data_IF_419030988723
#
_entry.id   IF_419030988723
#
_cell.length_a   1.000
_cell.length_b   1.000
_cell.length_c   1.000
_cell.angle_alpha   90.00
_cell.angle_beta   90.00
_cell.angle_gamma   90.00
#
_symmetry.space_group_name_H-M   'P 1'
#
loop_
_entity.id
_entity.type
_entity.pdbx_description
1 polymer ?
#
# COMPACT_ATOMS: atom_id res chain seq x y z
N UNK A 1 -43.15 27.42 -5.94
CA UNK A 1 -43.98 28.04 -4.85
C UNK A 1 -44.59 26.26 -3.72
N UNK A 2 -44.34 27.06 -2.51
CA UNK A 2 -44.05 26.10 -1.57
C UNK A 2 -42.48 26.14 -1.21
N UNK A 3 -41.98 27.03 0.11
CA UNK A 3 -42.62 26.69 0.86
C UNK A 3 -41.48 25.92 2.16
N UNK A 4 -40.52 26.73 2.50
CA UNK A 4 -38.92 26.81 3.84
C UNK A 4 -39.66 27.14 5.09
N UNK A 5 -39.71 25.54 5.76
CA UNK A 5 -39.83 26.07 6.81
C UNK A 5 -38.75 26.27 7.76
N UNK A 6 -38.13 27.31 8.38
CA UNK A 6 -36.85 27.15 9.39
C UNK A 6 -37.44 27.34 10.59
N UNK A 7 -36.97 25.84 11.57
CA UNK A 7 -36.92 25.73 13.00
C UNK A 7 -35.85 26.43 13.56
N UNK A 8 -35.65 27.22 14.31
CA UNK A 8 -34.52 28.00 15.37
C UNK A 8 -35.16 26.95 16.07
N UNK A 9 -33.61 26.95 17.17
CA UNK A 9 -33.77 26.44 18.31
C UNK A 9 -33.56 27.11 19.37
N UNK A 10 -33.88 27.63 20.23
CA UNK A 10 -33.48 28.32 21.51
C UNK A 10 -33.06 27.72 22.22
N UNK A 11 -31.71 28.41 23.21
CA UNK A 11 -30.69 27.75 23.87
C UNK A 11 -30.89 28.31 25.20
N UNK A 12 -31.17 27.51 26.58
CA UNK A 12 -31.18 28.59 27.58
C UNK A 12 -29.52 28.99 28.55
N UNK A 13 -29.78 29.71 28.86
CA UNK A 13 -28.15 30.42 29.66
C UNK A 13 -27.54 29.58 30.61
N UNK A 14 -26.37 29.34 30.90
CA UNK A 14 -25.31 28.65 31.60
C UNK A 14 -25.15 29.29 33.08
N UNK A 15 -25.25 28.45 33.83
CA UNK A 15 -25.13 29.41 35.52
C UNK A 15 -23.73 28.70 36.01
N UNK A 16 -22.90 29.51 36.41
CA UNK A 16 -21.33 28.35 36.95
C UNK A 16 -21.78 27.78 38.63
N UNK A 17 -20.88 26.72 39.06
CA UNK A 17 -20.39 26.70 40.09
C UNK A 17 -19.30 26.91 40.61
N UNK A 18 -19.23 27.15 41.66
CA UNK A 18 -18.04 27.80 42.84
C UNK A 18 -16.77 27.26 42.72
N UNK A 19 -15.87 28.40 42.85
CA UNK A 19 -14.82 27.86 43.94
C UNK A 19 -14.73 27.26 45.14
N UNK A 20 -13.86 26.22 45.28
CA UNK A 20 -13.60 25.72 46.09
C UNK A 20 -12.15 25.67 46.52
N UNK A 21 -10.80 26.31 47.37
CA UNK A 21 -9.95 26.45 47.57
C UNK A 21 -9.89 24.94 48.98
N UNK A 22 -8.73 24.14 49.09
CA UNK A 22 -8.07 23.61 50.01
C UNK A 22 -6.60 23.21 49.52
N UNK A 23 -5.64 23.86 49.66
CA UNK A 23 -4.47 23.60 50.97
C UNK A 23 -3.88 22.26 50.99
N UNK A 24 -2.36 22.93 50.60
CA UNK A 24 -1.52 21.68 51.01
C UNK A 24 -1.19 20.59 51.75
N UNK A 25 -0.71 19.55 51.84
CA UNK A 25 -0.40 18.83 52.26
C UNK A 25 1.51 18.01 51.53
N UNK A 26 2.74 18.88 51.93
CA UNK A 26 4.07 18.14 52.31
C UNK A 26 4.56 17.02 52.61
N UNK A 27 5.58 16.67 52.61
CA UNK A 27 6.78 15.74 53.47
C UNK A 27 6.25 13.91 52.55
N UNK A 28 7.29 13.45 52.02
CA UNK A 28 8.62 13.16 52.40
C UNK A 28 8.82 12.38 52.93
N UNK A 29 9.54 11.00 52.69
CA UNK A 29 10.54 10.39 53.24
C UNK A 29 10.97 9.16 52.84
N UNK A 30 12.08 8.88 51.84
CA UNK A 30 12.78 7.93 52.08
C UNK A 30 13.77 7.75 52.98
N UNK A 31 14.61 7.18 53.90
CA UNK A 31 16.06 6.49 52.93
C UNK A 31 16.45 5.12 53.84
N UNK A 32 17.03 4.35 52.71
CA UNK A 32 18.51 4.15 53.20
C UNK A 32 18.64 2.29 53.11
N UNK A 33 20.02 2.33 53.46
CA UNK A 33 21.20 1.51 52.03
C UNK A 33 21.88 0.14 52.14
N UNK A 34 22.63 -0.47 51.83
CA UNK A 34 23.91 -1.38 51.99
C UNK A 34 23.56 -2.43 51.50
N UNK A 35 24.38 -2.67 49.87
CA UNK A 35 26.23 -3.57 50.21
C UNK A 35 25.87 -5.13 50.31
N UNK A 36 26.85 -5.62 49.60
CA UNK A 36 27.98 -5.45 49.03
C UNK A 36 28.81 -6.66 48.01
N UNK A 37 29.17 -6.63 47.23
CA UNK A 37 30.84 -7.22 46.60
C UNK A 37 30.82 -8.03 46.30
N UNK A 38 32.28 -8.76 45.45
CA UNK A 38 32.79 -9.24 44.33
C UNK A 38 33.40 -10.50 43.66
N UNK A 39 33.94 -10.19 42.97
CA UNK A 39 34.91 -11.24 42.40
C UNK A 39 34.86 -12.44 41.30
N UNK A 40 36.15 -12.65 40.55
CA UNK A 40 37.11 -12.17 39.53
C UNK A 40 37.40 -13.33 38.68
N UNK A 41 37.69 -12.40 37.45
CA UNK A 41 39.01 -12.74 36.97
C UNK A 41 39.08 -14.37 35.81
N UNK A 42 39.47 -14.45 34.72
CA UNK A 42 40.39 -15.73 34.44
C UNK A 42 40.19 -15.82 32.80
N UNK A 43 40.49 -15.20 31.60
CA UNK A 43 41.63 -15.68 30.89
C UNK A 43 41.83 -16.59 29.74
N UNK A 44 42.15 -16.72 28.47
CA UNK A 44 41.93 -17.41 27.77
C UNK A 44 42.99 -18.56 27.02
N UNK A 45 43.13 -19.20 25.88
CA UNK A 45 43.99 -19.72 25.04
C UNK A 45 43.78 -21.30 25.05
N UNK A 46 43.34 -21.87 23.55
CA UNK A 46 45.13 -22.49 22.97
C UNK A 46 44.21 -23.08 21.73
N UNK A 47 44.09 -22.30 20.53
CA UNK A 47 45.70 -23.12 19.53
C UNK A 47 45.50 -24.79 18.98
N UNK A 48 45.67 -24.78 17.66
CA UNK A 48 46.51 -25.78 17.04
C UNK A 48 45.66 -27.27 17.22
N UNK A 49 45.75 -28.01 16.19
CA UNK A 49 46.95 -28.17 14.94
C UNK A 49 46.79 -29.32 14.09
N UNK A 50 47.07 -29.62 12.88
CA UNK A 50 47.68 -29.77 11.99
C UNK A 50 46.70 -31.20 11.16
N UNK A 51 46.51 -30.91 9.75
CA UNK A 51 47.75 -31.71 8.75
C UNK A 51 46.87 -32.86 7.88
N UNK A 52 47.08 -33.32 7.07
CA UNK A 52 47.60 -33.22 6.07
C UNK A 52 47.16 -34.03 5.06
N UNK A 53 47.35 -34.10 3.59
CA UNK A 53 47.95 -34.67 2.66
C UNK A 53 47.58 -36.03 1.98
N UNK A 54 47.45 -36.35 0.87
CA UNK A 54 47.31 -37.05 -0.60
C UNK A 54 46.54 -38.46 -0.22
N UNK A 55 46.39 -38.86 -1.88
CA UNK A 55 47.25 -39.04 -2.83
C UNK A 55 46.47 -40.20 -3.61
N UNK A 56 45.68 -40.27 -4.93
CA UNK A 56 45.50 -41.76 -5.20
C UNK A 56 45.02 -41.22 -6.67
N UNK A 57 45.59 -41.60 -7.80
CA UNK A 57 45.05 -41.41 -9.34
C UNK A 57 44.56 -42.88 -9.59
N UNK A 58 44.41 -42.70 -11.09
CA UNK A 58 44.30 -44.02 -11.67
C UNK A 58 43.95 -43.90 -13.39
N UNK A 59 44.91 -43.87 -14.17
CA UNK A 59 44.82 -43.51 -15.61
C UNK A 59 44.25 -45.26 -15.83
N UNK A 60 43.68 -45.05 -17.71
CA UNK A 60 44.21 -45.39 -18.68
C UNK A 60 42.74 -45.93 -19.77
N UNK A 61 42.72 -46.03 -20.93
CA UNK A 61 43.90 -45.86 -22.16
C UNK A 61 43.27 -44.72 -23.10
N UNK A 62 44.33 -44.25 -24.39
CA UNK A 62 44.14 -44.02 -25.91
C UNK A 62 44.51 -45.28 -26.95
N UNK A 63 43.66 -44.67 -28.11
CA UNK A 63 43.86 -45.04 -29.45
C UNK A 63 44.29 -44.06 -30.37
N UNK A 64 45.37 -44.28 -31.45
CA UNK A 64 45.73 -43.51 -32.14
C UNK A 64 45.49 -42.76 -33.36
N UNK A 65 46.35 -41.72 -33.66
CA UNK A 65 46.04 -41.60 -35.58
C UNK A 65 47.92 -41.44 -36.21
N UNK A 66 47.80 -41.53 -37.46
CA UNK A 66 48.89 -41.61 -37.92
C UNK A 66 49.93 -40.94 -38.70
N UNK A 67 51.04 -41.04 -39.30
CA UNK A 67 52.43 -40.86 -39.67
C UNK A 67 51.67 -41.13 -41.54
N UNK A 68 52.37 -40.72 -42.43
CA UNK A 68 53.85 -40.08 -42.30
C UNK A 68 54.00 -38.29 -43.34
N UNK A 69 55.19 -38.35 -43.77
CA UNK A 69 56.52 -38.09 -43.65
C UNK A 69 57.46 -36.96 -43.53
N UNK A 70 58.88 -37.47 -43.72
CA UNK A 70 59.74 -36.93 -43.39
C UNK A 70 60.22 -35.54 -43.69
N UNK A 71 61.47 -34.81 -43.80
CA UNK A 71 62.09 -33.40 -43.53
C UNK A 71 61.68 -32.32 -44.67
N UNK A 72 61.96 -31.21 -43.51
CA UNK A 72 63.34 -30.31 -44.39
C UNK A 72 63.51 -29.08 -42.96
N UNK A 73 64.08 -28.11 -43.05
CA UNK A 73 64.23 -27.33 -42.46
C UNK A 73 63.98 -26.07 -43.09
N UNK A 74 63.15 -25.14 -42.97
CA UNK A 74 62.72 -23.97 -43.41
C UNK A 74 62.59 -23.11 -42.39
N UNK A 75 63.61 -21.93 -41.81
CA UNK A 75 63.50 -20.43 -41.09
C UNK A 75 62.35 -19.96 -42.20
N UNK A 76 61.41 -19.33 -41.79
CA UNK A 76 60.92 -18.19 -42.20
C UNK A 76 59.93 -18.01 -42.58
N UNK A 77 58.14 -18.88 -41.95
CA UNK A 77 57.21 -18.24 -42.64
C UNK A 77 55.89 -18.69 -41.56
N UNK A 78 55.97 -18.95 -40.19
CA UNK A 78 55.06 -18.44 -39.29
C UNK A 78 55.31 -17.59 -38.56
N UNK A 79 55.25 -16.04 -38.57
CA UNK A 79 55.17 -14.88 -38.19
C UNK A 79 53.62 -14.35 -39.49
N UNK A 80 53.88 -14.96 -40.87
CA UNK A 80 52.50 -14.25 -41.44
C UNK A 80 51.30 -15.23 -41.38
N UNK A 81 51.66 -16.64 -40.98
CA UNK A 81 50.10 -17.37 -40.73
C UNK A 81 49.55 -17.02 -39.51
N UNK A 82 50.30 -16.78 -38.49
CA UNK A 82 49.99 -16.69 -37.22
C UNK A 82 49.31 -14.85 -37.40
N UNK A 83 49.63 -13.63 -37.92
CA UNK A 83 49.23 -13.11 -38.37
C UNK A 83 47.96 -12.98 -39.31
N UNK A 84 47.99 -13.66 -40.14
CA UNK A 84 46.77 -13.64 -40.75
C UNK A 84 45.66 -14.33 -40.35
N UNK A 85 45.86 -15.31 -39.44
CA UNK A 85 44.68 -16.28 -38.16
C UNK A 85 43.68 -14.68 -37.51
N UNK A 86 45.21 -14.24 -36.83
CA UNK A 86 44.44 -13.06 -36.31
C UNK A 86 44.02 -12.21 -36.57
N UNK A 87 44.35 -11.59 -38.15
CA UNK A 87 43.41 -10.83 -38.57
C UNK A 87 41.65 -11.25 -39.01
N UNK A 88 41.62 -12.77 -39.20
CA UNK A 88 40.30 -13.39 -39.34
C UNK A 88 39.92 -13.36 -38.39
N UNK A 89 39.97 -13.45 -36.95
CA UNK A 89 39.68 -13.59 -35.73
C UNK A 89 38.72 -12.63 -35.78
N UNK A 90 39.79 -11.25 -35.93
CA UNK A 90 39.05 -9.51 -35.10
C UNK A 90 37.98 -9.58 -36.77
N UNK A 91 38.31 -9.65 -37.66
CA UNK A 91 37.30 -10.04 -38.88
C UNK A 91 35.96 -10.61 -38.11
N UNK A 92 36.30 -11.63 -37.91
CA UNK A 92 34.88 -12.29 -37.05
C UNK A 92 34.60 -11.46 -36.47
N UNK A 93 34.89 -11.08 -34.87
CA UNK A 93 34.53 -10.36 -33.77
C UNK A 93 33.76 -9.29 -34.66
N UNK A 94 34.30 -8.25 -35.28
CA UNK A 94 34.02 -6.89 -35.95
C UNK A 94 32.24 -7.90 -36.85
N UNK A 95 32.18 -8.85 -37.44
CA UNK A 95 31.02 -9.11 -37.48
C UNK A 95 29.85 -9.64 -36.83
N UNK A 96 30.00 -10.04 -35.49
CA UNK A 96 29.36 -10.43 -34.21
C UNK A 96 28.74 -8.86 -33.82
N UNK A 97 29.52 -8.42 -33.45
CA UNK A 97 29.29 -7.01 -32.73
C UNK A 97 28.52 -5.91 -34.18
N UNK A 98 28.71 -6.23 -35.13
CA UNK A 98 27.82 -5.22 -36.12
C UNK A 98 26.31 -5.75 -36.42
N UNK A 99 26.34 -7.98 -36.34
CA UNK A 99 25.34 -7.93 -35.77
C UNK A 99 24.92 -7.77 -34.62
N UNK A 100 25.16 -7.30 -33.67
CA UNK A 100 24.50 -7.43 -32.35
C UNK A 100 23.90 -6.42 -32.57
N UNK A 101 24.90 -5.17 -33.35
CA UNK A 101 24.25 -3.72 -33.05
C UNK A 101 23.06 -3.36 -34.10
N UNK A 102 22.95 -4.10 -35.42
CA UNK A 102 22.09 -4.53 -36.63
C UNK A 102 20.78 -5.50 -35.86
N UNK A 103 20.78 -5.89 -34.75
CA UNK A 103 20.11 -6.84 -33.87
C UNK A 103 19.21 -5.12 -32.66
N UNK A 104 20.09 -5.01 -31.83
CA UNK A 104 19.83 -3.69 -31.08
C UNK A 104 18.99 -2.87 -32.10
N UNK A 105 19.56 -2.45 -33.05
CA UNK A 105 18.96 -1.19 -33.52
C UNK A 105 17.74 -1.44 -34.20
N UNK A 106 17.17 -2.81 -34.31
CA UNK A 106 16.21 -3.51 -34.87
C UNK A 106 15.26 -3.32 -33.30
N UNK A 107 15.54 -3.98 -32.56
CA UNK A 107 14.60 -4.14 -31.38
C UNK A 107 14.34 -2.72 -30.90
N UNK A 108 15.20 -1.79 -30.99
CA UNK A 108 15.19 -0.60 -30.27
C UNK A 108 13.94 0.35 -31.67
N UNK A 109 14.23 -0.11 -33.24
CA UNK A 109 13.26 0.18 -33.99
C UNK A 109 11.80 -0.25 -33.77
N UNK A 110 11.33 -1.42 -33.42
CA UNK A 110 10.56 -2.02 -33.33
C UNK A 110 9.55 -2.03 -31.78
N UNK A 111 10.59 -1.36 -30.80
CA UNK A 111 10.12 -1.06 -29.51
C UNK A 111 9.63 0.55 -29.87
N UNK A 112 10.59 0.93 -30.69
CA UNK A 112 9.84 2.88 -31.13
C UNK A 112 8.43 2.80 -32.20
N UNK A 113 8.79 1.41 -32.56
CA UNK A 113 6.97 1.68 -33.44
C UNK A 113 5.68 1.17 -32.80
N UNK A 114 5.91 0.07 -31.87
CA UNK A 114 4.98 -0.30 -30.70
C UNK A 114 4.15 0.66 -30.03
N UNK A 115 5.26 1.64 -29.60
CA UNK A 115 4.84 2.96 -28.55
C UNK A 115 4.19 4.12 -29.19
N UNK A 116 3.67 4.01 -30.51
CA UNK A 116 2.48 4.90 -31.16
C UNK A 116 0.93 4.55 -30.58
N UNK A 117 0.98 4.65 -29.40
CA UNK A 117 -0.29 4.50 -28.66
C UNK A 117 -1.20 5.72 -29.02
N UNK A 118 -2.55 5.41 -29.33
CA UNK A 118 -3.07 7.09 -29.62
C UNK A 118 -3.12 7.56 -28.04
N UNK A 119 -2.91 9.15 -27.92
CA UNK A 119 -3.02 9.58 -26.84
C UNK A 119 -4.54 9.90 -26.59
N UNK A 120 -4.87 9.53 -25.84
CA UNK A 120 -6.44 10.17 -25.41
C UNK A 120 -6.90 11.41 -24.80
N UNK A 121 -8.03 11.68 -25.31
CA UNK A 121 -8.46 13.20 -24.97
C UNK A 121 -9.62 13.39 -24.28
N UNK A 122 -9.64 14.28 -23.37
CA UNK A 122 -11.59 14.42 -23.21
C UNK A 122 -12.66 14.23 -23.90
N UNK A 123 -12.37 13.86 -25.34
CA UNK A 123 -13.17 14.06 -25.63
C UNK A 123 -14.02 12.57 -26.21
N UNK A 124 -12.73 11.38 -26.04
CA UNK A 124 -12.93 9.99 -25.91
C UNK A 124 -13.92 9.63 -24.73
N UNK A 125 -13.91 10.55 -23.59
CA UNK A 125 -14.60 10.23 -22.00
C UNK A 125 -16.09 10.68 -22.53
N UNK A 126 -16.54 10.48 -23.81
CA UNK A 126 -18.17 11.57 -24.44
C UNK A 126 -18.36 9.94 -24.75
N UNK A 127 -17.74 9.06 -25.71
CA UNK A 127 -18.13 7.51 -25.56
C UNK A 127 -18.04 6.82 -24.43
N UNK A 128 -17.98 6.89 -23.72
CA UNK A 128 -17.88 6.16 -22.37
C UNK A 128 -19.43 5.44 -21.18
N UNK A 129 -19.90 4.37 -21.80
CA UNK A 129 -20.81 3.93 -21.34
C UNK A 129 -21.34 4.51 -19.72
N UNK A 130 -19.89 4.26 -18.83
CA UNK A 130 -19.84 4.61 -17.56
C UNK A 130 -20.18 6.30 -17.72
N UNK A 131 -19.85 7.02 -18.21
CA UNK A 131 -19.58 8.38 -18.28
C UNK A 131 -20.98 8.52 -19.14
N UNK A 132 -21.52 8.37 -19.75
CA UNK A 132 -22.71 8.85 -20.78
C UNK A 132 -23.92 9.25 -20.07
N UNK A 133 -24.58 10.94 -19.89
CA UNK A 133 -25.29 11.12 -19.16
C UNK A 133 -26.55 10.28 -19.46
N UNK A 134 -27.49 9.98 -18.46
CA UNK A 134 -28.32 9.07 -18.46
C UNK A 134 -29.21 9.29 -17.83
N UNK A 135 -30.80 10.11 -18.59
CA UNK A 135 -31.90 10.67 -18.13
C UNK A 135 -32.72 9.73 -17.38
N UNK A 136 -32.63 8.28 -18.12
CA UNK A 136 -33.81 6.80 -17.68
C UNK A 136 -33.47 6.59 -16.32
N UNK A 137 -32.47 6.60 -15.16
CA UNK A 137 -32.46 5.63 -14.39
C UNK A 137 -32.62 6.35 -13.08
N UNK A 138 -33.45 7.47 -12.49
CA UNK A 138 -33.66 7.27 -11.10
C UNK A 138 -33.74 6.40 -9.83
N UNK A 139 -34.07 5.29 -10.74
CA UNK A 139 -34.54 3.60 -10.10
C UNK A 139 -33.11 3.06 -10.32
N UNK A 140 -32.85 2.27 -9.03
CA UNK A 140 -31.87 1.64 -8.80
C UNK A 140 -31.96 0.17 -9.64
N UNK A 141 -33.17 -0.41 -9.24
CA UNK A 141 -33.76 -1.52 -10.02
C UNK A 141 -34.49 -1.33 -11.24
N UNK A 142 -34.19 -2.25 -12.27
CA UNK A 142 -33.32 -3.56 -12.00
C UNK A 142 -31.57 -3.42 -11.89
N UNK A 143 -30.34 -3.92 -11.17
CA UNK A 143 -29.34 -4.32 -11.43
C UNK A 143 -28.74 -4.45 -12.80
N UNK A 144 -27.74 -4.06 -13.37
CA UNK A 144 -27.29 -4.14 -14.61
C UNK A 144 -25.73 -4.44 -14.54
N UNK A 145 -25.17 -3.88 -13.57
CA UNK A 145 -23.91 -3.85 -13.18
C UNK A 145 -24.18 -4.66 -11.87
N UNK A 146 -23.78 -5.85 -11.97
CA UNK A 146 -23.70 -7.13 -10.75
C UNK A 146 -22.20 -6.80 -9.93
N UNK A 147 -21.43 -7.29 -10.47
CA UNK A 147 -19.84 -7.03 -10.30
C UNK A 147 -19.64 -5.54 -9.05
N UNK A 148 -19.99 -4.20 -9.97
CA UNK A 148 -20.34 -2.97 -8.92
C UNK A 148 -21.02 -2.96 -7.72
N UNK A 149 -22.09 -3.72 -8.05
CA UNK A 149 -22.91 -3.40 -6.87
C UNK A 149 -22.52 -4.42 -5.67
N UNK A 150 -21.79 -6.17 -6.09
CA UNK A 150 -21.14 -6.78 -5.44
C UNK A 150 -20.08 -6.13 -4.46
N UNK A 151 -19.39 -5.11 -5.26
CA UNK A 151 -18.45 -4.37 -4.36
C UNK A 151 -19.19 -3.65 -3.46
N UNK A 152 -20.35 -3.07 -3.74
CA UNK A 152 -20.78 -1.79 -3.34
C UNK A 152 -21.04 -2.79 -1.92
N UNK A 153 -22.00 -3.71 -2.12
CA UNK A 153 -22.45 -5.06 -0.73
C UNK A 153 -21.32 -5.43 -0.26
N UNK A 154 -20.16 -5.41 -0.41
CA UNK A 154 -19.22 -6.10 0.21
C UNK A 154 -18.31 -4.57 1.17
N UNK A 155 -18.44 -3.41 0.72
CA UNK A 155 -17.81 -2.28 1.42
C UNK A 155 -19.39 -2.25 2.20
N UNK A 156 -20.56 -1.88 1.98
CA UNK A 156 -21.73 -2.30 2.66
C UNK A 156 -21.60 -3.08 4.53
N UNK A 157 -21.42 -4.12 3.90
CA UNK A 157 -21.14 -4.97 4.86
C UNK A 157 -19.96 -5.11 5.48
N UNK A 158 -18.82 -4.06 5.79
CA UNK A 158 -17.41 -4.02 6.13
C UNK A 158 -18.09 -2.49 6.88
N UNK A 159 -18.88 -2.12 7.36
CA UNK A 159 -19.48 -0.93 8.15
C UNK A 159 -18.74 -0.98 9.37
N UNK A 160 -18.07 0.24 9.79
CA UNK A 160 -17.74 0.66 11.10
C UNK A 160 -17.82 1.92 11.62
N UNK A 161 -17.63 2.36 12.73
CA UNK A 161 -17.49 3.56 13.70
C UNK A 161 -16.18 3.91 14.47
N UNK A 162 -16.07 4.94 14.34
CA UNK A 162 -14.88 5.51 15.08
C UNK A 162 -14.97 4.89 16.84
N UNK A 163 -16.14 4.75 17.43
CA UNK A 163 -16.62 4.61 18.81
C UNK A 163 -15.95 2.94 18.82
N UNK A 164 -15.93 2.34 17.86
CA UNK A 164 -15.26 0.71 18.30
C UNK A 164 -13.53 0.69 18.70
N UNK A 165 -13.13 1.67 18.33
CA UNK A 165 -11.86 1.85 18.44
C UNK A 165 -11.80 2.11 19.87
N UNK A 166 -11.05 1.33 21.00
CA UNK A 166 -10.51 1.33 22.63
C UNK A 166 -9.19 1.54 22.18
N UNK A 167 -8.91 3.10 22.94
CA UNK A 167 -7.69 3.95 22.85
C UNK A 167 -7.52 4.01 24.42
N UNK A 168 -8.01 3.46 25.24
CA UNK A 168 -7.41 3.37 26.39
C UNK A 168 -6.43 2.81 26.63
N UNK A 169 -5.38 1.72 26.38
CA UNK A 169 -4.19 0.69 26.39
C UNK A 169 -3.34 1.96 25.54
N UNK A 170 -3.85 2.46 24.53
CA UNK A 170 -2.51 3.37 23.72
C UNK A 170 -1.94 4.40 24.14
N UNK A 171 -2.34 5.21 25.17
CA UNK A 171 -2.23 5.71 26.02
C UNK A 171 -0.99 5.65 27.16
N UNK A 172 -0.59 4.65 27.75
CA UNK A 172 -0.02 4.10 28.59
C UNK A 172 1.45 3.54 27.55
N UNK A 173 1.12 3.24 26.44
CA UNK A 173 2.06 2.91 25.45
C UNK A 173 3.01 4.30 24.68
N UNK A 174 2.21 5.09 24.24
CA UNK A 174 2.30 6.25 24.12
C UNK A 174 3.85 6.52 24.83
N UNK A 175 3.25 7.03 25.99
CA UNK A 175 3.82 7.90 27.03
C UNK A 175 5.30 6.70 27.70
N UNK A 176 4.89 5.49 27.78
CA UNK A 176 5.52 4.26 28.12
C UNK A 176 6.70 3.35 27.79
N UNK A 177 6.36 3.02 26.38
CA UNK A 177 7.31 2.39 25.14
C UNK A 177 7.48 2.85 24.67
N UNK A 178 7.17 3.76 24.03
CA UNK A 178 7.31 4.28 23.03
C UNK A 178 8.41 5.09 22.84
N UNK A 179 9.48 5.53 22.35
CA UNK A 179 10.77 6.26 22.02
C UNK A 179 10.37 7.58 21.20
N UNK A 180 11.03 8.62 21.84
CA UNK A 180 10.91 10.14 20.60
C UNK A 180 10.55 9.81 19.45
N UNK A 181 11.29 9.39 18.81
CA UNK A 181 11.59 8.76 17.19
C UNK A 181 10.34 8.37 16.96
N UNK A 182 9.65 7.18 17.43
CA UNK A 182 8.63 6.84 17.03
C UNK A 182 7.78 7.61 17.37
N UNK A 183 7.53 8.17 18.79
CA UNK A 183 6.26 9.41 18.73
C UNK A 183 6.38 10.22 17.76
N UNK A 184 7.54 10.77 17.43
CA UNK A 184 7.62 11.91 16.13
C UNK A 184 6.69 11.35 14.41
N UNK A 185 7.79 9.80 14.08
CA UNK A 185 6.88 9.24 13.36
C UNK A 185 5.36 9.01 13.24
N UNK A 186 4.93 8.60 14.32
CA UNK A 186 3.66 8.13 14.16
C UNK A 186 2.78 9.48 14.09
N UNK A 187 3.41 10.57 14.93
CA UNK A 187 2.54 11.74 14.64
C UNK A 187 2.57 12.54 13.37
N UNK A 188 3.49 12.47 12.48
CA UNK A 188 3.72 12.85 11.31
C UNK A 188 2.62 12.06 10.40
N UNK A 189 2.92 11.01 10.55
CA UNK A 189 2.36 10.02 9.46
C UNK A 189 0.64 9.65 9.78
N UNK A 190 0.14 10.51 11.26
CA UNK A 190 -1.13 10.94 11.47
C UNK A 190 -1.48 11.80 10.84
N UNK A 191 -0.71 12.97 11.00
CA UNK A 191 -1.07 14.36 10.62
C UNK A 191 -1.00 14.15 8.52
N UNK A 192 0.07 13.51 8.30
CA UNK A 192 -0.70 13.04 6.58
C UNK A 192 -1.56 12.80 6.65
N UNK A 193 -2.38 11.33 6.86
CA UNK A 193 -3.67 10.90 6.74
C UNK A 193 -5.19 11.78 7.14
N UNK A 194 -4.83 12.75 8.43
CA UNK A 194 -5.80 13.39 8.35
C UNK A 194 -6.18 14.60 7.09
N UNK A 195 -4.80 15.12 6.81
CA UNK A 195 -5.05 16.30 5.90
C UNK A 195 -5.19 15.32 4.22
N UNK A 196 -4.65 14.31 4.30
CA UNK A 196 -5.00 13.43 2.67
C UNK A 196 -6.19 12.97 2.41
N UNK A 197 -7.10 12.38 3.34
CA UNK A 197 -8.37 12.40 3.48
C UNK A 197 -9.28 12.94 2.93
N UNK A 198 -8.72 14.43 3.36
CA UNK A 198 -9.88 15.26 3.24
C UNK A 198 -9.41 15.70 1.47
N UNK A 199 -8.82 15.94 0.99
CA UNK A 199 -8.53 16.07 -0.70
C UNK A 199 -9.01 15.03 -1.18
N UNK A 200 -9.06 13.63 -0.80
CA UNK A 200 -9.53 12.31 -1.53
C UNK A 200 -11.12 12.49 -1.55
N UNK A 201 -11.93 13.35 -0.54
CA UNK A 201 -13.25 13.32 -0.24
C UNK A 201 -13.77 14.62 -1.13
N UNK A 202 -12.86 15.65 -1.38
CA UNK A 202 -13.07 16.53 -2.38
C UNK A 202 -13.16 15.87 -3.41
N UNK A 203 -11.98 15.33 -4.57
CA UNK A 203 -11.96 14.38 -5.66
C UNK A 203 -13.32 13.23 -5.78
N UNK A 204 -13.38 12.79 -4.70
CA UNK A 204 -14.57 11.75 -4.82
C UNK A 204 -16.18 13.04 -4.82
N UNK A 205 -16.47 13.68 -4.31
CA UNK A 205 -17.70 14.23 -4.34
C UNK A 205 -17.82 15.15 -5.51
N UNK A 206 -16.60 16.10 -5.66
CA UNK A 206 -16.63 16.93 -7.00
C UNK A 206 -16.73 16.25 -8.56
N UNK A 207 -15.92 15.31 -8.28
CA UNK A 207 -15.31 14.51 -10.03
C UNK A 207 -15.87 12.94 -9.62
N UNK A 208 -15.69 12.55 -9.09
CA UNK A 208 -15.62 10.84 -10.14
C UNK A 208 -17.54 10.70 -9.54
N UNK A 209 -18.05 10.77 -8.39
CA UNK A 209 -19.42 10.53 -8.07
C UNK A 209 -20.00 11.58 -9.12
N UNK A 210 -19.69 12.75 -10.10
CA UNK A 210 -20.44 13.12 -10.58
C UNK A 210 -20.33 13.33 -11.69
N UNK A 211 -19.68 12.56 -12.57
CA UNK A 211 -18.89 12.09 -13.91
C UNK A 211 -19.88 10.84 -13.89
N UNK A 212 -19.33 9.61 -12.95
CA UNK A 212 -19.76 8.73 -13.30
C UNK A 212 -21.50 8.52 -13.67
N UNK A 213 -22.22 7.54 -14.33
CA UNK A 213 -23.31 7.92 -14.23
C UNK A 213 -24.24 6.24 -13.98
N UNK A 214 -23.47 5.54 -13.89
CA UNK A 214 -24.01 4.18 -13.55
C UNK A 214 -24.26 4.36 -11.83
N UNK A 215 -25.85 4.07 -11.48
CA UNK A 215 -26.46 3.75 -10.39
C UNK A 215 -25.89 3.01 -8.81
N UNK A 216 -25.07 1.82 -10.14
CA UNK A 216 -24.26 0.77 -8.68
C UNK A 216 -23.03 1.29 -8.08
N UNK A 217 -22.43 2.18 -9.04
CA UNK A 217 -21.40 2.49 -9.00
C UNK A 217 -21.10 3.67 -8.07
N UNK A 218 -22.44 4.63 -8.23
CA UNK A 218 -22.64 5.84 -6.81
C UNK A 218 -22.86 5.47 -5.93
N UNK A 219 -23.48 4.67 -5.38
CA UNK A 219 -23.92 3.73 -4.52
C UNK A 219 -23.08 3.23 -3.56
N UNK A 220 -21.81 2.63 -4.56
CA UNK A 220 -20.44 2.58 -3.82
C UNK A 220 -19.66 3.77 -3.71
N UNK A 221 -19.99 4.59 -4.17
CA UNK A 221 -18.68 6.13 -3.78
C UNK A 221 -19.63 7.07 -2.44
N UNK A 222 -20.91 6.76 -2.27
CA UNK A 222 -21.68 7.11 -1.73
C UNK A 222 -21.35 6.53 -0.22
N UNK A 223 -20.78 5.32 -0.30
CA UNK A 223 -20.55 4.44 0.51
C UNK A 223 -19.27 4.76 0.59
N UNK A 224 -18.28 4.96 -0.06
CA UNK A 224 -17.26 5.18 0.00
C UNK A 224 -16.71 6.58 0.97
N UNK A 225 -17.23 7.67 0.12
CA UNK A 225 -17.54 9.19 0.97
C UNK A 225 -17.83 9.17 2.44
N UNK A 226 -18.50 8.41 2.58
CA UNK A 226 -19.08 8.70 3.84
C UNK A 226 -18.38 7.66 4.79
N UNK A 227 -17.05 6.43 4.48
CA UNK A 227 -16.18 5.98 5.02
C UNK A 227 -15.30 6.85 5.01
N UNK A 228 -14.90 7.55 4.46
CA UNK A 228 -13.69 8.63 4.25
C UNK A 228 -13.99 9.74 4.91
N UNK A 229 -15.20 10.21 6.08
CA UNK A 229 -15.39 11.18 7.14
C UNK A 229 -14.75 9.99 8.38
N UNK A 230 -15.27 8.97 7.99
CA UNK A 230 -14.88 8.42 9.67
C UNK A 230 -13.93 7.65 9.49
N UNK A 231 -12.90 7.69 8.53
CA UNK A 231 -11.53 7.45 8.92
C UNK A 231 -10.64 8.70 8.86
N UNK A 232 -11.31 10.42 8.84
CA UNK A 232 -11.05 11.57 9.33
C UNK A 232 -11.04 11.47 10.10
N UNK A 233 -12.36 11.24 11.14
CA UNK A 233 -12.62 11.38 12.05
C UNK A 233 -11.90 10.64 13.19
N UNK A 234 -11.55 9.67 12.84
CA UNK A 234 -10.64 8.31 13.77
C UNK A 234 -9.32 8.89 13.89
N UNK A 235 -8.48 9.23 12.60
CA UNK A 235 -7.03 10.56 12.77
C UNK A 235 -7.38 11.47 13.29
N UNK A 236 -8.38 12.00 13.19
CA UNK A 236 -8.47 13.19 14.39
C UNK A 236 -8.55 12.76 15.61
N UNK A 237 -9.26 11.92 15.67
CA UNK A 237 -9.13 11.54 17.21
C UNK A 237 -8.21 10.83 17.70
N UNK A 238 -7.12 10.04 16.83
CA UNK A 238 -5.58 9.57 17.57
C UNK A 238 -4.93 10.85 18.00
N UNK A 239 -4.78 11.93 17.17
CA UNK A 239 -4.08 13.22 16.80
C UNK A 239 -4.28 13.82 18.79
N UNK A 240 -5.44 14.18 18.69
CA UNK A 240 -6.18 14.74 19.84
C UNK A 240 -6.11 13.88 21.15
N UNK A 241 -6.06 12.62 20.93
CA UNK A 241 -5.83 11.60 22.05
C UNK A 241 -4.22 11.43 22.14
N UNK A 242 -3.32 11.30 21.30
CA UNK A 242 -1.86 10.63 21.66
C UNK A 242 -1.17 12.69 21.85
N UNK A 243 -1.48 13.67 20.95
CA UNK A 243 -0.87 14.78 21.04
C UNK A 243 -1.40 16.11 22.06
N UNK A 244 -1.11 16.16 23.35
CA UNK A 244 -1.63 16.49 24.48
C UNK A 244 -1.16 18.05 24.21
N UNK A 245 -0.27 18.61 23.79
CA UNK A 245 -0.07 19.99 23.44
C UNK A 245 -0.53 21.14 22.28
N UNK A 246 -1.30 21.51 22.85
CA UNK A 246 -2.59 22.15 21.90
C UNK A 246 -1.98 23.07 20.49
N UNK A 247 -0.36 23.59 20.43
CA UNK A 247 0.21 24.26 19.82
C UNK A 247 0.63 23.06 18.47
N UNK A 248 1.61 21.99 19.13
CA UNK A 248 2.14 21.07 18.31
C UNK A 248 0.99 20.60 17.59
N UNK A 249 -0.27 19.80 18.26
CA UNK A 249 -1.39 19.71 17.71
C UNK A 249 -1.95 20.38 16.48
N UNK A 250 -2.53 22.23 16.23
CA UNK A 250 -2.32 22.57 15.92
C UNK A 250 -1.35 22.51 14.26
N UNK A 251 -0.31 22.65 14.51
CA UNK A 251 0.97 22.13 13.86
C UNK A 251 0.73 20.71 12.64
N UNK A 252 0.46 20.48 13.42
CA UNK A 252 0.37 19.13 12.69
C UNK A 252 -1.28 19.15 11.82
N UNK A 253 -2.03 19.56 12.39
CA UNK A 253 -3.86 19.54 11.79
C UNK A 253 -3.00 20.76 9.98
N UNK A 254 -2.15 21.42 10.24
CA UNK A 254 -2.10 22.34 9.38
C UNK A 254 -0.68 21.50 8.58
N UNK A 255 -0.48 20.34 8.35
CA UNK A 255 1.10 19.88 7.92
C UNK A 255 1.00 19.90 6.42
N UNK A 256 -0.20 19.56 5.93
CA UNK A 256 -0.22 20.12 4.04
C UNK A 256 0.39 21.46 3.65
N UNK A 257 0.35 22.53 4.53
CA UNK A 257 1.43 23.91 4.35
C UNK A 257 2.47 23.68 4.96
N UNK A 258 2.78 22.94 6.76
CA UNK A 258 3.93 23.41 6.75
C UNK A 258 4.72 22.14 6.73
N UNK A 259 4.81 21.08 6.04
CA UNK A 259 5.36 20.04 6.31
C UNK A 259 5.58 19.43 4.91
N UNK A 260 7.24 19.47 4.34
CA UNK A 260 7.09 19.34 2.87
C UNK A 260 7.05 18.74 1.86
N UNK A 261 7.37 17.19 2.81
CA UNK A 261 6.66 15.82 1.95
C UNK A 261 5.28 15.47 1.23
N UNK A 262 4.45 15.95 2.69
CA UNK A 262 3.18 16.00 3.15
C UNK A 262 2.68 17.04 1.86
N UNK A 263 3.19 17.94 1.92
CA UNK A 263 3.13 18.96 0.50
C UNK A 263 2.93 18.30 -0.67
N UNK A 264 4.23 17.87 -0.91
CA UNK A 264 5.00 17.26 -2.24
C UNK A 264 3.41 15.93 -2.88
N UNK A 265 3.18 15.17 -1.69
CA UNK A 265 1.89 14.21 -1.75
C UNK A 265 0.84 14.83 -2.32
N UNK A 266 0.46 15.55 -1.57
CA UNK A 266 -1.18 16.37 -1.60
C UNK A 266 -0.99 17.67 -3.33
N UNK A 267 0.19 18.28 -3.41
CA UNK A 267 0.17 18.89 -4.52
C UNK A 267 0.35 17.64 -5.93
N UNK A 268 1.00 16.57 -5.65
CA UNK A 268 0.60 15.79 -6.69
C UNK A 268 -0.99 14.88 -7.03
N UNK A 269 -1.71 14.54 -5.55
CA UNK A 269 -3.02 14.50 -5.85
C UNK A 269 -3.32 15.45 -6.22
N UNK A 270 -3.51 16.76 -5.97
CA UNK A 270 -4.31 17.78 -6.18
C UNK A 270 -4.38 18.25 -7.90
N UNK A 271 -3.11 18.31 -8.17
CA UNK A 271 -3.07 18.54 -9.73
C UNK A 271 -4.14 17.47 -10.45
N UNK A 272 -4.58 16.20 -10.12
CA UNK A 272 -5.21 15.77 -11.17
C UNK A 272 -6.73 15.70 -10.80
N UNK A 273 -7.07 16.28 -9.67
CA UNK A 273 -7.86 16.48 -9.15
C UNK A 273 -8.32 18.32 -10.27
N UNK A 274 -7.79 18.87 -10.29
CA UNK A 274 -7.90 20.32 -10.90
C UNK A 274 -7.91 20.47 -12.29
N UNK A 275 -6.95 19.36 -12.74
CA UNK A 275 -6.81 19.11 -14.61
C UNK A 275 -8.27 18.89 -15.01
N UNK A 276 -8.12 19.80 -16.02
CA UNK A 276 -10.01 19.70 -16.49
C UNK A 276 -9.18 18.88 -18.02
N UNK A 277 -7.99 18.71 -18.60
CA UNK A 277 -7.55 17.98 -19.57
C UNK A 277 -7.25 16.62 -19.86
N UNK A 278 -6.88 16.09 -18.52
CA UNK A 278 -6.45 14.85 -18.09
C UNK A 278 -8.23 13.49 -18.82
N UNK A 279 -8.04 12.85 -18.96
CA UNK A 279 -9.65 11.51 -19.25
C UNK A 279 -9.37 11.14 -17.63
N UNK A 280 -10.75 10.84 -17.75
CA UNK A 280 -11.23 10.49 -16.66
C UNK A 280 -10.40 8.94 -15.97
N UNK A 281 -9.84 8.34 -17.64
CA UNK A 281 -9.35 7.01 -16.98
C UNK A 281 -7.50 7.25 -16.79
N UNK A 282 -7.28 8.02 -16.83
CA UNK A 282 -5.79 9.07 -16.48
C UNK A 282 -6.38 9.45 -14.79
N UNK A 283 -6.95 10.03 -14.51
CA UNK A 283 -7.34 10.38 -13.32
C UNK A 283 -7.37 9.33 -12.71
N UNK A 284 -8.49 7.94 -13.02
CA UNK A 284 -8.68 7.02 -11.86
C UNK A 284 -7.72 6.14 -11.83
N UNK A 285 -6.41 6.15 -12.57
CA UNK A 285 -5.10 5.73 -12.76
C UNK A 285 -4.65 6.02 -11.26
N UNK A 286 -4.63 7.44 -11.38
CA UNK A 286 -3.85 8.57 -10.14
C UNK A 286 -4.99 8.41 -8.77
N UNK A 287 -5.96 8.21 -9.06
CA UNK A 287 -6.37 8.52 -7.68
C UNK A 287 -6.31 6.35 -7.39
N UNK A 288 -6.08 5.66 -7.84
CA UNK A 288 -5.41 4.63 -7.98
C UNK A 288 -4.36 4.22 -7.07
N UNK A 289 -3.14 5.05 -7.80
CA UNK A 289 -2.12 5.36 -6.81
C UNK A 289 -1.98 5.94 -5.40
N UNK A 290 -2.98 7.10 -5.20
CA UNK A 290 -3.24 7.77 -3.55
C UNK A 290 -3.98 6.44 -2.95
N UNK A 291 -4.72 6.16 -3.12
CA UNK A 291 -5.84 4.87 -2.17
C UNK A 291 -4.52 3.74 -2.22
N UNK A 292 -4.09 3.23 -3.07
CA UNK A 292 -3.35 2.23 -3.30
C UNK A 292 -1.79 2.11 -2.82
N UNK A 293 -0.88 3.05 -3.16
CA UNK A 293 0.53 3.59 -3.31
C UNK A 293 0.76 4.42 -2.23
N UNK A 294 0.44 5.62 -2.19
CA UNK A 294 0.78 6.74 -1.23
C UNK A 294 0.23 6.46 0.16
N UNK A 295 -0.34 5.83 0.81
CA UNK A 295 -0.79 5.12 1.94
C UNK A 295 -0.19 3.74 2.52
N UNK A 296 0.28 3.23 1.48
CA UNK A 296 0.97 1.90 1.81
C UNK A 296 1.94 1.71 2.92
N UNK A 297 3.26 2.58 2.54
CA UNK A 297 4.32 2.25 3.56
C UNK A 297 3.87 2.92 5.14
N UNK A 298 2.80 3.93 4.90
CA UNK A 298 2.42 3.99 6.74
C UNK A 298 1.50 3.09 6.90
N UNK A 299 0.69 2.61 6.31
CA UNK A 299 0.11 1.39 6.90
C UNK A 299 0.81 -0.09 7.15
N UNK A 300 2.12 -0.37 6.16
CA UNK A 300 2.80 -0.92 6.51
C UNK A 300 3.65 -0.96 7.87
N UNK A 301 3.90 0.33 7.72
CA UNK A 301 4.70 1.34 9.17
C UNK A 301 3.91 0.88 10.44
N UNK A 302 2.90 1.50 10.70
CA UNK A 302 1.54 1.05 11.79
C UNK A 302 1.95 -0.59 12.21
N UNK A 303 1.77 -1.45 10.91
CA UNK A 303 1.81 -2.85 11.45
C UNK A 303 3.01 -3.54 11.56
N UNK A 304 3.88 -2.76 11.69
CA UNK A 304 5.01 -3.04 11.99
C UNK A 304 5.04 -2.54 13.50
N UNK A 305 4.82 -1.63 14.00
CA UNK A 305 4.31 -1.39 15.27
C UNK A 305 3.47 -2.62 15.95
N UNK A 306 2.11 -3.10 15.49
CA UNK A 306 1.64 -4.42 15.56
C UNK A 306 2.22 -5.47 15.92
N UNK A 307 3.52 -5.94 15.02
CA UNK A 307 4.13 -6.70 14.99
C UNK A 307 5.40 -6.93 16.29
N UNK A 308 5.39 -5.37 16.85
CA UNK A 308 5.97 -5.18 18.32
C UNK A 308 4.91 -5.54 19.56
N UNK A 309 3.63 -5.78 19.27
CA UNK A 309 2.70 -5.07 20.41
C UNK A 309 2.93 -4.10 21.12
N UNK A 310 2.58 -3.54 19.94
CA UNK A 310 2.52 -1.65 20.33
C UNK A 310 1.28 -0.85 19.97
N UNK A 311 0.64 -0.14 20.78
CA UNK A 311 -0.38 0.88 20.27
C UNK A 311 -1.39 0.11 19.56
N UNK A 312 -2.37 -0.83 20.43
CA UNK A 312 -3.43 -1.60 19.94
C UNK A 312 -4.47 -1.09 19.12
N UNK A 313 -5.20 0.20 19.69
CA UNK A 313 -6.35 0.81 19.14
C UNK A 313 -5.75 1.42 17.90
N UNK A 314 -4.48 1.84 17.69
CA UNK A 314 -3.76 2.93 16.29
C UNK A 314 -4.09 1.42 15.35
N UNK A 315 -3.25 0.30 15.71
CA UNK A 315 -3.22 -0.72 15.00
C UNK A 315 -4.64 -1.06 14.37
N UNK A 316 -5.26 -1.67 15.22
CA UNK A 316 -7.14 -1.74 15.05
C UNK A 316 -7.57 -0.99 14.30
N UNK A 317 -7.43 0.48 14.29
CA UNK A 317 -7.80 1.39 13.06
C UNK A 317 -7.42 0.95 12.26
N UNK A 318 -5.83 0.96 11.76
CA UNK A 318 -5.49 1.01 10.70
C UNK A 318 -5.67 -0.60 10.31
N UNK A 319 -5.98 -1.39 10.87
CA UNK A 319 -6.47 -2.69 10.05
C UNK A 319 -7.59 -2.57 9.49
N UNK A 320 -8.73 -1.65 10.06
CA UNK A 320 -10.07 -1.47 9.51
C UNK A 320 -10.13 -0.20 8.08
N UNK A 321 -9.02 0.80 8.66
CA UNK A 321 -8.69 1.72 7.40
C UNK A 321 -7.44 1.11 6.14
N UNK A 322 -6.94 0.47 6.12
CA UNK A 322 -6.02 -0.28 5.44
C UNK A 322 -6.74 -1.31 4.72
N UNK A 323 -8.12 -1.96 4.85
CA UNK A 323 -9.00 -2.71 4.47
C UNK A 323 -9.74 -1.76 3.32
N UNK A 324 -10.32 -1.05 4.04
CA UNK A 324 -11.13 -0.28 3.48
C UNK A 324 -10.76 0.23 2.19
N UNK A 325 -9.18 0.91 1.97
CA UNK A 325 -8.74 1.79 0.94
C UNK A 325 -7.77 0.41 -0.12
N UNK A 326 -7.70 -0.84 0.70
CA UNK A 326 -7.46 -1.86 -0.34
C UNK A 326 -8.92 -1.80 -1.15
N UNK A 327 -10.20 -2.09 -0.75
CA UNK A 327 -11.41 -2.04 -1.54
C UNK A 327 -11.80 -1.01 -2.40
N UNK A 328 -11.51 0.48 -2.27
CA UNK A 328 -11.14 1.30 -2.77
C UNK A 328 -10.55 1.31 -4.02
N UNK A 329 -9.24 0.58 -3.40
CA UNK A 329 -8.37 0.58 -5.08
C UNK A 329 -8.67 -0.46 -5.86
N UNK A 330 -9.25 -1.49 -5.39
CA UNK A 330 -10.10 -2.64 -6.43
C UNK A 330 -11.02 -1.59 -7.12
N UNK A 331 -11.57 -0.93 -6.05
CA UNK A 331 -12.94 -0.40 -7.10
C UNK A 331 -12.28 0.23 -8.42
N UNK A 332 -11.56 1.08 -8.18
CA UNK A 332 -11.20 1.81 -8.74
C UNK A 332 -10.24 1.05 -10.47
N UNK A 333 -9.82 -0.05 -10.47
CA UNK A 333 -10.04 -1.33 -10.75
C UNK A 333 -10.63 -1.60 -11.91
N UNK A 334 -11.60 -2.28 -11.09
CA UNK A 334 -13.05 -2.49 -11.89
C UNK A 334 -13.45 -1.87 -12.18
N UNK A 335 -14.03 -0.13 -12.34
CA UNK A 335 -14.36 1.03 -12.81
C UNK A 335 -13.32 1.19 -14.32
N UNK A 336 -12.21 1.24 -14.24
CA UNK A 336 -11.01 0.86 -15.25
C UNK A 336 -11.20 0.23 -16.07
N UNK A 337 -11.78 -1.35 -15.58
CA UNK A 337 -12.31 -2.62 -16.58
C UNK A 337 -13.16 -2.28 -17.61
N UNK A 338 -14.53 -1.00 -16.66
CA UNK A 338 -15.53 -0.83 -17.50
C UNK A 338 -14.93 0.03 -18.53
N UNK A 339 -14.07 1.05 -18.61
CA UNK A 339 -13.78 1.57 -19.46
C UNK A 339 -13.36 1.14 -21.55
N UNK A 340 -13.84 1.61 -21.95
CA UNK A 340 -13.40 0.91 -23.46
C UNK A 340 -12.43 1.62 -24.58
N UNK A 341 -12.49 2.82 -23.97
CA UNK A 341 -10.77 3.47 -24.18
C UNK A 341 -9.70 3.53 -22.93
N UNK A 342 -8.79 2.86 -22.98
CA UNK A 342 -7.94 2.74 -22.31
C UNK A 342 -6.54 3.56 -22.60
N UNK A 343 -5.52 3.87 -21.65
CA UNK A 343 -4.58 4.94 -21.74
C UNK A 343 -3.68 3.45 -21.97
N UNK A 344 -2.52 4.35 -22.69
CA UNK A 344 -1.47 3.57 -23.01
C UNK A 344 -0.38 3.19 -22.10
N UNK A 345 0.35 1.98 -22.36
CA UNK A 345 1.32 1.22 -20.99
C UNK A 345 2.23 2.38 -20.58
N UNK A 346 2.70 2.91 -21.08
CA UNK A 346 4.01 3.69 -21.15
C UNK A 346 3.76 5.13 -20.68
N UNK A 347 1.92 4.96 -20.24
CA UNK A 347 1.30 6.69 -19.74
C UNK A 347 0.84 5.60 -18.29
N UNK A 348 0.34 4.49 -18.37
CA UNK A 348 0.30 4.22 -16.68
C UNK A 348 1.20 3.84 -16.09
N UNK A 349 2.43 3.52 -16.57
CA UNK A 349 3.91 3.18 -15.78
C UNK A 349 4.24 4.58 -15.42
N UNK A 350 4.09 5.78 -16.24
CA UNK A 350 4.32 7.00 -16.02
C UNK A 350 4.11 7.37 -14.43
N UNK A 351 2.77 7.38 -14.71
CA UNK A 351 1.57 8.18 -13.32
C UNK A 351 2.31 7.05 -11.96
N UNK A 352 2.41 5.56 -12.23
CA UNK A 352 3.08 4.92 -11.27
C UNK A 352 4.08 5.48 -10.74
N UNK A 353 5.03 5.12 -11.36
CA UNK A 353 6.53 5.64 -11.47
C UNK A 353 6.96 6.87 -10.14
N UNK A 354 5.85 8.10 -10.66
CA UNK A 354 5.75 9.14 -10.17
C UNK A 354 5.36 9.29 -8.85
N UNK A 355 4.34 8.42 -8.50
CA UNK A 355 3.96 8.08 -7.38
C UNK A 355 4.85 7.39 -6.55
N UNK A 356 5.78 5.85 -7.18
CA UNK A 356 6.29 5.40 -6.32
C UNK A 356 7.66 5.68 -5.86
N UNK A 357 8.26 7.04 -7.01
CA UNK A 357 9.14 7.72 -6.33
C UNK A 357 8.95 8.76 -5.11
N UNK A 358 7.55 9.22 -5.54
CA UNK A 358 7.28 10.70 -4.23
C UNK A 358 7.12 9.43 -3.13
N UNK A 359 6.57 7.97 -2.95
CA UNK A 359 6.08 7.73 -1.55
C UNK A 359 7.20 6.72 -0.90
N UNK A 360 8.72 6.34 -1.72
CA UNK A 360 10.03 5.76 -1.58
C UNK A 360 10.45 7.20 -0.56
N UNK A 361 10.84 8.48 -1.11
CA UNK A 361 11.46 9.68 -0.94
C UNK A 361 10.54 10.02 0.67
N UNK A 362 9.37 9.91 0.65
CA UNK A 362 8.55 10.16 1.97
C UNK A 362 9.13 9.05 3.11
N UNK A 363 9.31 7.23 2.40
CA UNK A 363 9.60 7.08 3.75
C UNK A 363 11.37 6.38 4.09
N UNK A 364 12.07 7.25 2.99
CA UNK A 364 13.41 7.29 3.44
C UNK A 364 14.08 8.77 3.77
N UNK A 365 13.46 9.60 2.79
CA UNK A 365 13.99 10.60 3.68
C UNK A 365 13.18 11.53 4.41
N UNK A 366 12.40 11.98 4.20
CA UNK A 366 10.77 12.82 4.72
C UNK A 366 10.65 12.58 6.02
N UNK A 367 10.15 11.18 6.54
CA UNK A 367 9.60 10.54 7.05
C UNK A 367 10.17 9.03 7.28
N UNK A 368 11.96 9.08 7.26
CA UNK A 368 12.44 7.87 7.26
C UNK A 368 11.72 6.16 8.70
N UNK A 369 11.51 5.68 8.04
CA UNK A 369 11.02 4.06 9.12
C UNK A 369 12.07 3.64 9.52
N UNK A 370 13.15 4.46 9.10
CA UNK A 370 14.25 3.81 10.30
C UNK A 370 14.30 4.32 11.43
N UNK A 371 12.90 5.44 11.93
CA UNK A 371 13.12 5.89 12.93
C UNK A 371 12.41 5.03 14.09
N UNK A 372 11.38 4.15 13.47
CA UNK A 372 10.67 3.04 14.40
C UNK A 372 11.34 1.82 13.89
N UNK A 373 12.51 1.57 13.34
CA UNK A 373 13.72 0.33 13.32
C UNK A 373 13.05 -0.61 12.02
N UNK A 374 12.20 0.23 10.72
CA UNK A 374 12.35 -0.59 9.70
C UNK A 374 13.37 -0.38 9.17
N UNK A 375 13.71 -1.52 7.96
CA UNK A 375 14.77 -0.87 6.98
C UNK A 375 14.38 -0.18 5.96
N UNK A 376 14.62 0.90 5.67
CA UNK A 376 14.02 1.67 4.40
C UNK A 376 14.53 1.12 2.84
N UNK A 377 15.13 0.23 2.82
CA UNK A 377 15.71 -0.29 1.27
C UNK A 377 14.25 -1.69 1.13
N UNK A 378 14.04 -2.16 2.64
CA UNK A 378 12.82 -3.90 1.96
C UNK A 378 11.64 -2.27 2.20
N UNK A 379 11.29 -1.69 3.26
CA UNK A 379 10.36 -0.75 2.44
C UNK A 379 10.23 -0.10 1.46
N UNK A 380 11.01 0.64 0.55
CA UNK A 380 11.47 0.54 -0.74
C UNK A 380 10.69 -0.69 -1.57
N UNK A 381 11.45 -1.60 -1.24
CA UNK A 381 11.12 -2.70 -2.34
C UNK A 381 9.45 -3.07 -1.85
N UNK A 382 8.99 -2.85 -0.77
CA UNK A 382 7.49 -2.95 -0.84
C UNK A 382 6.64 -2.29 -1.68
N UNK A 383 6.74 -0.93 -1.61
CA UNK A 383 6.42 -0.49 -2.79
C UNK A 383 6.40 -0.52 -4.07
N UNK A 384 7.91 -1.15 -4.71
CA UNK A 384 7.90 -1.41 -5.86
C UNK A 384 6.66 -2.32 -6.15
N UNK A 385 6.80 -3.42 -4.92
CA UNK A 385 6.10 -4.75 -5.05
C UNK A 385 4.53 -4.43 -5.20
N UNK A 386 4.09 -3.78 -4.33
CA UNK A 386 2.61 -3.17 -4.55
C UNK A 386 2.14 -2.37 -5.59
N UNK A 387 3.05 -1.52 -5.88
CA UNK A 387 2.79 -0.30 -7.30
C UNK A 387 2.84 -1.58 -8.82
N UNK A 388 3.38 -2.87 -8.54
CA UNK A 388 3.47 -4.03 -9.68
C UNK A 388 2.04 -4.63 -9.23
N UNK A 389 1.27 -4.64 -8.57
CA UNK A 389 0.27 -5.48 -8.41
C UNK A 389 -0.63 -4.43 -8.56
N UNK A 390 -1.03 -3.26 -8.12
CA UNK A 390 -1.80 -2.09 -9.21
C UNK A 390 -1.52 -2.45 -10.51
N UNK A 391 -0.30 -2.26 -11.17
CA UNK A 391 -0.24 -2.45 -12.56
C UNK A 391 -0.90 -3.81 -13.03
N UNK A 392 -0.31 -5.01 -12.66
CA UNK A 392 -0.74 -6.02 -13.23
C UNK A 392 -2.82 -6.29 -13.04
N UNK A 393 -3.22 -5.86 -11.61
CA UNK A 393 -4.97 -5.59 -11.76
C UNK A 393 -5.80 -4.87 -12.80
N UNK A 394 -4.51 -3.54 -13.11
CA UNK A 394 -5.22 -2.88 -14.03
C UNK A 394 -4.79 -3.53 -15.95
N UNK A 395 -3.93 -4.78 -15.97
CA UNK A 395 -3.97 -5.24 -16.83
C UNK A 395 -3.26 -5.12 -17.63
N UNK A 396 -1.58 -4.65 -17.51
CA UNK A 396 -0.64 -4.01 -18.01
C UNK A 396 0.88 -5.05 -16.70
N UNK A 397 2.14 -5.16 -18.07
CA UNK A 397 2.88 -5.68 -17.35
C UNK A 397 3.86 -4.82 -16.02
N UNK A 398 4.50 -5.88 -15.13
CA UNK A 398 5.07 -5.08 -14.26
C UNK A 398 6.21 -4.52 -14.75
N UNK A 399 6.07 -3.38 -13.67
CA UNK A 399 7.11 -2.18 -13.16
C UNK A 399 8.78 -2.46 -13.30
N UNK A 400 8.88 -3.65 -11.57
CA UNK A 400 9.84 -3.33 -10.80
C UNK A 400 10.45 -4.93 -11.20
N UNK A 401 9.00 -5.81 -11.05
CA UNK A 401 9.61 -7.42 -10.77
C UNK A 401 10.07 -7.55 -9.19
N UNK A 402 9.66 -6.66 -7.94
CA UNK A 402 10.23 -7.16 -7.21
C UNK A 402 9.22 -8.06 -6.19
N UNK A 403 9.43 -8.92 -5.43
CA UNK A 403 8.94 -9.82 -4.73
C UNK A 403 8.21 -9.41 -3.16
N UNK A 404 7.28 -9.55 -2.53
CA UNK A 404 6.82 -8.90 -0.86
C UNK A 404 8.18 -8.67 0.01
N UNK A 405 8.53 -7.81 0.46
CA UNK A 405 9.93 -7.69 0.67
C UNK A 405 9.77 -7.94 2.54
N UNK A 406 8.05 -7.55 2.57
CA UNK A 406 7.78 -7.11 4.07
C UNK A 406 6.53 -8.44 4.42
N UNK A 407 7.36 -9.48 5.24
CA UNK A 407 6.98 -10.89 5.51
C UNK A 407 5.68 -10.72 6.23
N UNK A 408 5.72 -9.93 7.55
CA UNK A 408 4.49 -9.65 8.29
C UNK A 408 3.44 -8.92 7.67
N UNK A 409 3.54 -8.41 6.55
CA UNK A 409 2.41 -7.77 5.62
C UNK A 409 1.62 -9.40 5.36
N UNK A 410 2.01 -10.14 4.71
CA UNK A 410 1.16 -11.27 4.40
C UNK A 410 0.75 -12.21 5.80
N UNK A 411 1.48 -12.20 6.83
CA UNK A 411 0.72 -12.67 8.43
C UNK A 411 -0.12 -11.84 9.03
N UNK A 412 -0.04 -10.60 8.59
CA UNK A 412 -1.59 -9.62 8.80
C UNK A 412 -3.07 -9.97 7.98
N UNK A 413 -2.36 -10.17 6.93
CA UNK A 413 -3.39 -10.57 5.98
C UNK A 413 -3.98 -11.60 6.39
N UNK A 414 -3.71 -12.82 7.03
CA UNK A 414 -3.64 -13.70 7.00
C UNK A 414 -4.45 -14.24 8.67
N UNK A 415 -4.05 -13.51 9.75
CA UNK A 415 -4.63 -12.74 10.53
C UNK A 415 -6.13 -12.22 10.78
N UNK A 416 -6.05 -11.23 10.02
CA UNK A 416 -7.44 -10.85 9.10
C UNK A 416 -8.19 -11.65 8.72
N UNK A 417 -8.20 -12.27 8.30
CA UNK A 417 -8.75 -13.48 7.64
C UNK A 417 -9.54 -14.45 8.71
N UNK A 418 -9.00 -14.79 9.39
CA UNK A 418 -9.28 -15.54 11.00
C UNK A 418 -10.38 -14.71 11.64
N UNK A 419 -9.43 -13.42 12.47
CA UNK A 419 -10.78 -12.60 12.90
C UNK A 419 -12.08 -12.23 12.43
N UNK A 420 -12.05 -11.96 10.55
CA UNK A 420 -13.33 -11.93 9.99
C UNK A 420 -14.18 -12.92 10.17
N UNK A 421 -13.81 -14.38 10.46
CA UNK A 421 -14.57 -15.08 10.56
C UNK A 421 -15.08 -15.40 12.10
N UNK A 422 -14.21 -14.87 12.76
CA UNK A 422 -14.48 -14.93 14.41
C UNK A 422 -15.52 -14.38 14.98
N UNK A 423 -14.98 -12.92 14.73
CA UNK A 423 -15.89 -11.71 15.41
C UNK A 423 -17.37 -11.73 14.58
N UNK A 424 -17.61 -11.85 13.40
CA UNK A 424 -18.95 -11.98 12.89
C UNK A 424 -19.75 -12.95 13.59
N UNK A 425 -18.85 -14.01 14.00
CA UNK A 425 -20.00 -15.36 14.37
C UNK A 425 -19.99 -15.09 15.63
N UNK A 426 -19.34 -14.23 16.86
CA UNK A 426 -19.25 -14.20 18.01
C UNK A 426 -20.51 -12.99 18.29
N UNK A 427 -20.77 -11.53 17.18
CA UNK A 427 -21.93 -10.84 17.05
C UNK A 427 -23.06 -10.95 16.90
N UNK A 428 -23.58 -12.32 16.36
CA UNK A 428 -24.46 -12.85 15.73
C UNK A 428 -24.99 -14.01 16.80
N UNK A 429 -23.71 -14.38 17.55
CA UNK A 429 -24.42 -15.00 19.01
C UNK A 429 -24.89 -14.47 20.57
N UNK A 430 -24.08 -13.29 20.40
CA UNK A 430 -24.70 -12.32 21.37
C UNK A 430 -25.78 -11.82 21.07
N UNK A 431 -26.61 -11.51 19.89
CA UNK A 431 -27.48 -11.24 19.79
C UNK A 431 -28.86 -11.92 19.60
N UNK A 432 -28.39 -13.72 20.12
CA UNK A 432 -29.27 -14.55 19.74
C UNK A 432 -29.77 -14.88 21.39
N UNK A 433 -29.88 -14.58 22.63
CA UNK A 433 -30.21 -15.00 23.94
C UNK A 433 -31.05 -14.20 24.12
N UNK A 434 -32.41 -14.31 24.02
CA UNK A 434 -33.22 -13.26 25.04
C UNK A 434 -34.44 -13.51 24.94
N UNK A 435 -35.23 -14.78 24.49
CA UNK A 435 -36.83 -14.76 24.19
C UNK A 435 -36.92 -15.88 24.68
N UNK A 436 -37.41 -16.79 25.91
CA UNK A 436 -38.34 -17.86 25.92
C UNK A 436 -39.28 -17.53 25.41
N UNK A 437 -40.08 -18.91 24.01
CA UNK A 437 -41.24 -18.69 24.04
C UNK A 437 -41.02 -20.39 23.17
N UNK A 438 -42.39 -21.57 23.62
CA UNK A 438 -42.24 -22.81 23.38
C UNK A 438 -42.99 -22.65 22.20
N UNK A 439 -42.93 -23.89 20.89
CA UNK A 439 -43.76 -24.54 20.48
C UNK A 439 -43.91 -24.10 19.32
N UNK A 440 -43.50 -24.50 18.01
CA UNK A 440 -44.81 -25.32 16.98
C UNK A 440 -43.39 -25.67 15.85
N UNK A 441 -44.17 -26.85 15.15
CA UNK A 441 -43.54 -27.94 14.45
C UNK A 441 -43.83 -27.20 13.00
N UNK A 442 -42.30 -27.51 12.12
CA UNK A 442 -42.74 -26.81 10.80
C UNK A 442 -41.47 -27.17 10.23
N UNK A 443 -41.09 -28.26 9.33
CA UNK A 443 -40.33 -29.09 8.45
C UNK A 443 -40.35 -27.85 7.04
N UNK A 444 -38.25 -27.48 6.68
CA UNK A 444 -38.52 -26.97 5.25
C UNK A 444 -37.46 -26.98 5.20
N UNK A 445 -37.31 -28.58 4.44
CA UNK A 445 -35.73 -28.78 3.75
C UNK A 445 -35.44 -28.15 2.31
N UNK A 446 -34.68 -27.37 2.63
CA UNK A 446 -34.02 -26.42 1.78
C UNK A 446 -32.72 -27.12 0.94
N UNK A 447 -32.20 -27.46 0.10
CA UNK A 447 -31.02 -27.98 -0.60
C UNK A 447 -30.35 -27.01 -0.57
N UNK A 448 -29.20 -26.80 -0.34
CA UNK A 448 -27.92 -25.89 -0.40
C UNK A 448 -27.07 -26.39 -1.41
N UNK A 449 -27.14 -25.83 -2.86
CA UNK A 449 -26.18 -26.37 -3.90
C UNK A 449 -24.89 -25.53 -3.06
N UNK A 450 -23.54 -25.75 -2.64
CA UNK A 450 -22.63 -25.37 -2.50
C UNK A 450 -22.17 -24.94 -3.90
N UNK A 451 -22.06 -23.24 -4.14
CA UNK A 451 -20.94 -22.75 -4.81
C UNK A 451 -19.93 -22.47 -3.74
N UNK A 452 -19.08 -23.13 -4.67
CA UNK A 452 -17.57 -22.98 -3.60
C UNK A 452 -17.10 -21.65 -3.81
N UNK A 453 -16.84 -20.44 -3.54
CA UNK A 453 -16.42 -19.46 -3.56
C UNK A 453 -14.94 -19.25 -3.14
N UNK A 454 -14.24 -19.24 -4.40
CA UNK A 454 -12.60 -19.81 -4.38
C UNK A 454 -12.21 -18.11 -4.67
N UNK A 455 -12.04 -17.10 -3.52
CA UNK A 455 -11.34 -16.08 -3.06
C UNK A 455 -9.96 -15.88 -3.17
N UNK A 456 -9.23 -16.77 -3.47
CA UNK A 456 -7.54 -16.59 -3.51
C UNK A 456 -6.75 -15.40 -3.43
N UNK A 457 -7.55 -14.28 -4.29
CA UNK A 457 -6.65 -13.40 -4.83
C UNK A 457 -7.51 -12.22 -3.86
N UNK A 458 -6.43 -12.24 -2.04
CA UNK A 458 -6.22 -10.84 -1.29
C UNK A 458 -4.62 -10.71 -1.31
N UNK A 459 -4.06 -9.74 -1.39
CA UNK A 459 -2.59 -9.02 -1.49
C UNK A 459 -2.00 -9.13 -2.49
#
# INVERSE_FOLDING_TARGET
>A
MIIASTYTYDTPPHTPPRKGTWQHSTSSSSPAPFEGEPDQEGTPLEEAHLAATSAGGQRYPLTPSPTPPRKRKAKGKGKEIRASAERLAELQRLSLEDQEREGADRDQAEEGERDQERKLTKKDDEDEPLLAASSSRFVLFPIQYHEIWAMYKQAQASFWSAEEIDLGSDLHDWHHKLNNDERYFIAHVLAFFAASDGVVNENLVERFSSEVQFAEARCFYGFQIMMENVHSEVYSLLIDTYIRDPVERQHLFHAIETVPCIKKKADWALRWIEDQESTFAERLIAFACVEGIFFSGSFASIFWLKKRGLMPGLSFSNELISRDEGLHTEFAVLLFSHLNKRPGQGLVHRIVKEAVDIEKEFLTEALPVALIGMNSGLACKYIEFVADRLVVSLGFDKIYGTPNSLDFMESISLERKANFFENRVSSYQLSGFGGNREGADGSWSSRRKEHDFSTEAEF
#
